data_IF_833255345695
#
_entry.id   IF_833255345695
#
_cell.length_a   1.000
_cell.length_b   1.000
_cell.length_c   1.000
_cell.angle_alpha   90.00
_cell.angle_beta   90.00
_cell.angle_gamma   90.00
#
_symmetry.space_group_name_H-M   'P 1'
#
loop_
_entity.id
_entity.type
_entity.pdbx_description
1 polymer ?
#
# COMPACT_ATOMS: atom_id res chain seq x y z
N UNK A 1 16.07 -16.71 -16.06
CA UNK A 1 14.92 -16.96 -15.11
C UNK A 1 14.28 -15.02 -14.57
N UNK A 2 13.40 -14.80 -15.21
CA UNK A 2 13.03 -13.09 -14.96
C UNK A 2 12.39 -12.95 -13.71
N UNK A 3 13.13 -12.46 -12.92
CA UNK A 3 12.20 -11.69 -11.66
C UNK A 3 11.35 -11.09 -12.55
N UNK A 4 10.32 -11.98 -12.02
CA UNK A 4 8.77 -11.09 -12.31
C UNK A 4 8.89 -10.38 -10.95
N UNK A 5 9.48 -9.27 -11.07
CA UNK A 5 9.13 -8.25 -10.07
C UNK A 5 7.63 -8.21 -9.90
N UNK A 6 6.61 -9.25 -8.69
CA UNK A 6 5.75 -8.73 -8.62
C UNK A 6 5.21 -7.57 -8.07
N UNK A 7 5.26 -6.86 -9.36
CA UNK A 7 5.21 -5.00 -9.43
C UNK A 7 3.67 -5.21 -8.05
N UNK A 8 3.63 -4.86 -7.19
CA UNK A 8 2.70 -4.38 -6.34
C UNK A 8 2.37 -3.21 -6.03
N UNK A 9 1.15 -2.31 -5.91
CA UNK A 9 1.05 -0.74 -6.02
C UNK A 9 0.27 -0.96 -4.41
N UNK A 10 0.32 0.11 -4.30
CA UNK A 10 -0.33 0.53 -2.76
C UNK A 10 -1.31 1.49 -2.90
N UNK A 11 -2.40 1.39 -2.92
CA UNK A 11 -3.64 2.24 -2.95
C UNK A 11 -4.22 2.76 -1.75
N UNK A 12 -3.70 4.07 -1.73
CA UNK A 12 -4.62 5.22 -0.58
C UNK A 12 -5.48 5.78 -0.80
N UNK A 13 -6.51 4.78 -0.67
CA UNK A 13 -8.11 6.33 -0.90
C UNK A 13 -8.77 6.57 0.14
N UNK A 14 -9.83 7.88 0.21
CA UNK A 14 -10.79 8.25 1.67
C UNK A 14 -11.95 7.56 1.34
N UNK A 15 -12.71 7.20 2.26
CA UNK A 15 -13.96 6.57 1.95
C UNK A 15 -15.05 7.81 2.48
N UNK A 16 -16.55 7.69 2.01
CA UNK A 16 -17.26 8.64 1.96
C UNK A 16 -17.49 9.15 3.47
N UNK A 17 -16.86 8.57 4.78
CA UNK A 17 -16.90 8.85 6.06
C UNK A 17 -15.43 10.06 6.87
N UNK A 18 -14.68 10.47 5.73
CA UNK A 18 -13.44 11.01 5.42
C UNK A 18 -12.36 10.38 6.23
N UNK A 19 -12.31 8.89 6.13
CA UNK A 19 -11.60 8.13 6.70
C UNK A 19 -11.10 7.71 5.40
N UNK A 20 -9.57 7.49 5.55
CA UNK A 20 -8.21 6.74 4.95
C UNK A 20 -8.11 5.12 5.10
N UNK A 21 -8.14 5.01 3.83
CA UNK A 21 -7.53 3.61 4.06
C UNK A 21 -6.57 3.06 2.97
N UNK A 22 -5.93 1.91 2.83
CA UNK A 22 -4.99 1.50 2.22
C UNK A 22 -5.30 0.23 1.93
N UNK A 23 -4.57 -0.02 0.52
CA UNK A 23 -4.95 -1.02 -0.36
C UNK A 23 -3.75 -1.78 -1.17
N UNK A 24 -3.27 -3.09 -0.66
CA UNK A 24 -2.11 -3.58 -1.77
C UNK A 24 -2.84 -4.09 -3.16
N UNK A 25 -2.80 -4.10 -3.98
CA UNK A 25 -3.00 -4.59 -5.38
C UNK A 25 -1.76 -4.76 -6.04
N UNK A 26 -1.84 -6.12 -6.77
CA UNK A 26 -0.54 -6.62 -7.45
C UNK A 26 -0.89 -5.97 -9.08
N UNK A 27 0.11 -6.12 -9.42
CA UNK A 27 0.05 -5.47 -11.43
C UNK A 27 -1.35 -6.24 -12.07
N UNK A 28 -1.55 -7.50 -11.89
CA UNK A 28 -2.88 -8.35 -12.08
C UNK A 28 -4.11 -8.26 -12.29
N UNK A 29 -4.24 -6.57 -10.77
CA UNK A 29 -5.47 -6.23 -10.42
C UNK A 29 -5.95 -7.53 -9.02
N UNK A 30 -5.46 -8.28 -8.47
CA UNK A 30 -5.65 -8.74 -7.29
C UNK A 30 -5.06 -8.15 -5.89
N UNK A 31 -6.36 -8.00 -5.12
CA UNK A 31 -5.69 -7.12 -3.74
C UNK A 31 -5.31 -8.28 -3.13
N UNK A 32 -3.53 -8.44 -2.56
CA UNK A 32 -2.81 -8.84 -1.68
C UNK A 32 -3.42 -8.66 -0.20
N UNK A 33 -3.98 -7.26 0.02
CA UNK A 33 -3.86 -6.88 1.44
C UNK A 33 -4.26 -5.40 1.13
N UNK A 34 -5.51 -5.65 2.80
CA UNK A 34 -5.89 -3.94 2.92
C UNK A 34 -5.61 -3.69 4.89
N UNK A 35 -6.19 -2.70 4.36
CA UNK A 35 -6.28 -2.29 6.07
C UNK A 35 -7.04 -2.90 6.54
N UNK A 36 -7.05 -3.57 7.73
CA UNK A 36 -8.05 -3.52 8.60
C UNK A 36 -9.33 -2.70 9.17
N UNK A 37 -7.87 -1.65 9.55
CA UNK A 37 -8.96 -0.99 10.12
C UNK A 37 -8.87 0.75 9.17
N UNK A 38 -9.48 1.69 9.54
CA UNK A 38 -9.67 2.98 8.91
C UNK A 38 -9.26 4.57 9.40
N UNK A 39 -8.20 4.65 9.00
CA UNK A 39 -7.79 6.09 9.59
C UNK A 39 -8.41 7.85 9.57
N UNK A 40 -8.40 8.46 10.74
CA UNK A 40 -9.12 9.93 10.36
C UNK A 40 -7.73 10.62 9.38
N UNK A 41 -6.71 10.10 9.69
CA UNK A 41 -5.27 11.06 8.88
C UNK A 41 -4.60 10.04 8.00
N UNK A 42 -4.57 10.65 6.68
CA UNK A 42 -3.32 10.33 5.70
C UNK A 42 -2.47 9.81 6.09
N UNK A 43 -1.48 10.16 7.35
CA UNK A 43 -0.19 10.43 7.90
C UNK A 43 -0.33 8.66 8.80
N UNK A 44 -1.41 8.69 9.68
CA UNK A 44 -1.59 7.19 10.09
C UNK A 44 -2.01 6.43 9.00
N UNK A 45 -2.61 6.84 7.91
CA UNK A 45 -2.60 5.45 6.96
C UNK A 45 -1.21 4.76 6.63
N UNK A 46 -0.47 5.81 6.12
CA UNK A 46 1.17 5.70 5.56
C UNK A 46 1.33 4.92 7.01
N UNK A 47 1.90 5.27 7.71
CA UNK A 47 2.57 4.65 8.95
C UNK A 47 2.21 3.73 9.37
N UNK A 48 0.58 2.95 9.17
CA UNK A 48 0.33 1.56 9.19
C UNK A 48 0.94 0.94 7.91
N UNK A 49 0.66 1.36 6.81
CA UNK A 49 1.34 0.79 5.27
C UNK A 49 2.57 0.28 5.71
N UNK A 50 3.20 1.23 5.90
CA UNK A 50 4.86 1.04 6.08
C UNK A 50 5.15 0.06 7.47
N UNK A 51 4.31 -0.19 8.17
CA UNK A 51 4.34 -1.08 9.34
C UNK A 51 4.33 -2.55 8.35
N UNK A 52 3.17 -2.73 7.59
CA UNK A 52 2.86 -3.66 6.83
C UNK A 52 3.62 -4.07 5.44
N UNK A 53 4.73 -3.48 5.56
CA UNK A 53 5.97 -3.88 4.66
C UNK A 53 5.51 -2.75 3.27
N UNK A 54 4.47 -1.36 3.23
CA UNK A 54 5.34 -0.77 2.71
C UNK A 54 6.32 0.45 2.53
N UNK A 55 7.10 -0.24 1.30
CA UNK A 55 8.01 0.16 0.92
C UNK A 55 7.96 1.32 -0.02
N UNK A 56 8.69 2.92 -0.21
CA UNK A 56 8.29 3.24 -0.95
C UNK A 56 9.28 3.16 -2.00
N UNK A 57 8.63 2.95 -3.51
CA UNK A 57 9.64 2.84 -4.43
C UNK A 57 10.54 3.29 -4.92
N UNK A 58 11.08 4.64 -4.00
CA UNK A 58 12.25 5.16 -3.54
C UNK A 58 13.80 4.31 -2.88
N UNK A 59 13.46 3.49 -1.79
CA UNK A 59 14.27 2.50 -1.33
C UNK A 59 14.50 1.48 -2.01
N UNK A 60 13.96 1.12 -2.88
CA UNK A 60 14.62 0.20 -4.24
C UNK A 60 15.40 0.57 -5.32
N UNK A 61 15.95 1.75 -4.70
CA UNK A 61 17.48 2.39 -5.52
C UNK A 61 18.49 1.89 -5.05
N UNK A 62 19.23 0.37 -5.31
CA UNK A 62 20.22 -0.03 -5.70
C UNK A 62 21.18 -0.07 -4.03
N UNK A 63 21.59 -1.13 -3.63
CA UNK A 63 23.57 -1.81 -3.59
C UNK A 63 23.37 -3.43 -4.02
#
# INVERSE_FOLDING_TARGET
MNQVQDETYWKFYNTANGQWRWCQVESTGYIICCSGTTFRQRADCIRDAQAHGYESPLALSHA
#
